data_IF_313778659975
#
_entry.id   IF_313778659975
#
_cell.length_a   1.000
_cell.length_b   1.000
_cell.length_c   1.000
_cell.angle_alpha   90.00
_cell.angle_beta   90.00
_cell.angle_gamma   90.00
#
_symmetry.space_group_name_H-M   'P 1'
#
loop_
_entity.id
_entity.type
_entity.pdbx_description
1 polymer ?
#
# COMPACT_ATOMS: atom_id res chain seq x y z
N UNK A 1 16.56 -15.68 -17.50
CA UNK A 1 14.95 -15.30 -17.56
C UNK A 1 14.86 -14.09 -16.49
N UNK A 2 14.10 -13.16 -17.37
CA UNK A 2 13.79 -11.96 -16.81
C UNK A 2 11.75 -12.30 -16.65
N UNK A 3 11.69 -12.43 -15.08
CA UNK A 3 10.48 -12.48 -14.38
C UNK A 3 9.49 -11.15 -14.97
N UNK A 4 8.45 -11.57 -16.07
CA UNK A 4 7.13 -10.50 -16.29
C UNK A 4 7.07 -10.18 -14.66
N UNK A 5 7.12 -8.68 -14.62
CA UNK A 5 6.75 -7.63 -13.30
C UNK A 5 5.29 -7.46 -13.26
N UNK A 6 4.63 -8.17 -12.63
CA UNK A 6 3.46 -8.00 -12.18
C UNK A 6 2.89 -7.06 -11.01
N UNK A 7 2.56 -5.73 -10.78
CA UNK A 7 2.49 -5.38 -9.73
C UNK A 7 1.08 -5.63 -9.06
N UNK A 8 0.83 -5.88 -8.65
CA UNK A 8 0.55 -6.21 -7.20
C UNK A 8 -0.54 -5.44 -6.54
N UNK A 9 -2.10 -5.26 -6.46
CA UNK A 9 -3.06 -4.05 -5.94
C UNK A 9 -2.92 -4.58 -4.16
N UNK A 10 -2.50 -3.88 -3.22
CA UNK A 10 -2.29 -4.18 -1.97
C UNK A 10 -3.42 -2.80 -1.11
N UNK A 11 -3.55 -2.87 0.27
CA UNK A 11 -4.02 -2.47 1.09
C UNK A 11 -3.37 -2.08 2.46
N UNK A 12 -2.58 -1.02 2.49
CA UNK A 12 -2.00 0.02 3.72
C UNK A 12 -2.71 -0.16 4.87
N UNK A 13 -2.64 -0.32 5.85
CA UNK A 13 -2.93 -0.14 7.20
C UNK A 13 -2.56 0.05 8.41
N UNK A 14 -2.48 0.97 8.92
CA UNK A 14 -1.85 1.03 10.15
C UNK A 14 -2.39 2.05 10.86
N UNK A 15 -2.06 1.89 12.36
CA UNK A 15 -2.66 2.63 13.39
C UNK A 15 -1.94 3.11 14.28
N UNK A 16 -1.80 4.41 14.26
CA UNK A 16 -0.82 5.07 15.31
C UNK A 16 -0.85 4.69 16.97
N UNK A 17 0.32 4.42 17.49
CA UNK A 17 0.33 5.04 19.21
C UNK A 17 -0.74 6.05 20.08
N UNK A 18 -1.41 6.46 19.44
CA UNK A 18 -2.68 7.28 19.52
C UNK A 18 -3.56 6.65 19.80
N UNK A 19 -4.30 5.57 18.63
CA UNK A 19 -5.48 4.93 18.41
C UNK A 19 -6.53 5.88 18.76
N UNK A 20 -6.44 6.61 17.80
CA UNK A 20 -7.62 7.67 17.17
C UNK A 20 -7.90 7.33 16.32
N UNK A 21 -7.81 6.28 15.68
CA UNK A 21 -7.80 6.33 13.95
C UNK A 21 -6.93 5.60 13.40
N UNK A 22 -7.50 4.56 12.67
CA UNK A 22 -6.89 3.76 11.18
C UNK A 22 -6.61 4.34 9.69
N UNK A 23 -5.40 4.57 9.24
CA UNK A 23 -4.78 5.05 8.09
C UNK A 23 -5.10 3.56 7.81
N UNK A 24 -5.97 3.82 6.13
CA UNK A 24 -5.76 2.74 5.25
C UNK A 24 -5.97 3.86 3.96
N UNK A 25 -4.58 2.83 2.82
CA UNK A 25 -4.34 2.97 1.84
C UNK A 25 -4.14 2.21 0.69
N UNK A 26 -4.32 2.48 -0.46
CA UNK A 26 -3.95 1.68 -1.51
C UNK A 26 -3.23 1.97 -2.59
N UNK A 27 -2.29 0.55 -2.63
CA UNK A 27 -1.21 0.95 -3.99
C UNK A 27 -0.91 -0.43 -4.51
N UNK A 28 -0.32 0.38 -5.59
CA UNK A 28 0.10 -0.83 -6.64
C UNK A 28 1.89 -0.98 -6.54
N UNK A 29 2.55 -2.21 -6.92
CA UNK A 29 3.62 -2.60 -6.04
C UNK A 29 4.05 -3.64 -6.89
N UNK A 30 5.30 -3.62 -6.96
CA UNK A 30 6.21 -5.14 -7.31
C UNK A 30 6.88 -5.86 -6.24
N UNK A 31 6.36 -5.05 -4.93
CA UNK A 31 7.05 -5.28 -3.43
C UNK A 31 8.38 -5.55 -3.79
N UNK A 32 9.43 -4.40 -4.59
CA UNK A 32 10.70 -4.10 -4.43
C UNK A 32 11.31 -2.87 -4.85
N UNK A 33 11.08 -2.43 -6.22
CA UNK A 33 11.51 -0.71 -7.02
C UNK A 33 10.08 -0.43 -7.59
N UNK A 34 9.19 -0.78 -7.28
CA UNK A 34 8.39 -0.08 -7.89
C UNK A 34 7.26 0.09 -6.98
N UNK A 35 6.25 1.36 -7.06
CA UNK A 35 5.44 1.55 -6.02
C UNK A 35 4.51 2.66 -6.84
N UNK A 36 3.45 2.57 -6.86
CA UNK A 36 2.30 3.69 -7.24
C UNK A 36 1.07 3.94 -6.43
N UNK A 37 1.10 4.84 -5.80
CA UNK A 37 0.12 5.15 -4.76
C UNK A 37 -1.17 5.86 -5.67
N UNK A 38 -2.24 4.74 -4.73
CA UNK A 38 -3.99 5.55 -4.82
C UNK A 38 -4.07 6.45 -3.94
N UNK A 39 -5.68 6.02 -3.39
CA UNK A 39 -6.19 6.71 -2.67
C UNK A 39 -6.00 6.25 -1.19
N UNK A 40 -5.85 7.06 -0.30
CA UNK A 40 -5.41 6.95 1.16
C UNK A 40 -7.07 7.67 2.02
N UNK A 41 -7.15 7.29 3.30
CA UNK A 41 -8.20 8.14 4.15
C UNK A 41 -7.86 7.03 5.45
N UNK A 42 -8.10 8.31 6.65
CA UNK A 42 -8.01 7.90 8.14
C UNK A 42 -9.66 7.60 8.24
N UNK A 43 -10.02 6.41 9.40
CA UNK A 43 -11.11 6.09 9.86
C UNK A 43 -11.56 6.38 11.38
#
# INVERSE_FOLDING_TARGET
>A
MVEKLVLKKVVGLMSGTSMDGVDASYLETDGLNKVHFGRGCTL
#
